data_IF_837108610469
#
_entry.id   IF_837108610469
#
_cell.length_a   1.000
_cell.length_b   1.000
_cell.length_c   1.000
_cell.angle_alpha   90.00
_cell.angle_beta   90.00
_cell.angle_gamma   90.00
#
_symmetry.space_group_name_H-M   'P 1'
#
loop_
_entity.id
_entity.type
_entity.pdbx_description
1 polymer ?
#
# COMPACT_ATOMS: atom_id res chain seq x y z
N UNK A 1 -9.54 -26.04 39.64
CA UNK A 1 -10.30 -25.84 38.94
C UNK A 1 -9.26 -25.38 37.89
N UNK A 2 -8.87 -25.81 36.86
CA UNK A 2 -8.26 -25.21 35.34
C UNK A 2 -7.34 -24.48 35.51
N UNK A 3 -5.76 -24.98 36.17
CA UNK A 3 -4.66 -24.52 34.93
C UNK A 3 -4.96 -24.46 33.52
N UNK A 4 -4.61 -23.44 32.84
CA UNK A 4 -4.25 -23.08 31.41
C UNK A 4 -2.85 -22.83 31.59
N UNK A 5 -2.13 -24.11 30.32
CA UNK A 5 -0.87 -24.19 29.91
C UNK A 5 -0.89 -22.84 28.27
N UNK A 6 -0.50 -22.06 28.83
CA UNK A 6 0.47 -21.40 27.45
C UNK A 6 0.31 -21.70 26.09
N UNK A 7 0.15 -20.53 25.77
CA UNK A 7 0.30 -20.27 24.17
C UNK A 7 2.02 -20.72 23.32
N UNK A 8 1.55 -21.32 22.80
CA UNK A 8 2.82 -21.50 21.84
C UNK A 8 2.47 -20.65 20.47
N UNK A 9 2.59 -19.69 20.46
CA UNK A 9 3.02 -18.88 19.05
C UNK A 9 3.81 -19.76 17.77
N UNK A 10 3.44 -20.01 17.20
CA UNK A 10 4.00 -20.72 15.76
C UNK A 10 5.23 -20.14 15.55
N UNK A 11 6.40 -20.62 16.02
CA UNK A 11 7.67 -20.32 15.78
C UNK A 11 7.86 -19.97 13.88
N UNK A 12 8.49 -18.89 13.66
CA UNK A 12 8.41 -18.54 12.36
C UNK A 12 9.02 -19.29 11.33
N UNK A 13 8.24 -20.03 10.63
CA UNK A 13 8.48 -21.55 9.39
C UNK A 13 9.82 -20.83 8.92
N UNK A 14 10.64 -21.60 9.41
CA UNK A 14 12.01 -21.32 8.72
C UNK A 14 11.95 -22.11 7.01
N UNK A 15 11.88 -21.59 6.44
CA UNK A 15 12.04 -21.76 4.54
C UNK A 15 12.71 -23.48 4.43
N UNK A 16 12.18 -24.06 3.25
CA UNK A 16 13.15 -25.00 3.30
C UNK A 16 14.36 -24.69 2.71
N UNK A 17 14.62 -23.56 2.09
CA UNK A 17 15.85 -23.22 1.74
C UNK A 17 16.86 -23.04 3.02
N UNK A 18 16.66 -22.08 4.10
CA UNK A 18 16.81 -22.58 5.19
C UNK A 18 17.25 -23.28 6.16
N UNK A 19 16.68 -24.34 6.04
CA UNK A 19 16.75 -26.20 6.78
C UNK A 19 17.59 -26.83 5.83
N UNK A 20 17.84 -26.23 4.73
CA UNK A 20 18.80 -27.01 3.97
C UNK A 20 20.21 -26.48 4.58
N UNK A 21 20.22 -25.12 4.37
CA UNK A 21 21.74 -24.08 4.52
C UNK A 21 22.14 -24.99 6.27
N UNK A 22 20.68 -24.73 6.90
CA UNK A 22 21.21 -24.91 8.38
C UNK A 22 21.73 -26.46 8.35
N UNK A 23 21.07 -27.55 7.96
CA UNK A 23 21.25 -29.10 8.29
C UNK A 23 22.82 -29.54 7.50
N UNK A 24 23.14 -28.43 6.72
CA UNK A 24 23.84 -29.02 5.37
C UNK A 24 25.02 -30.08 5.41
N UNK A 25 26.00 -29.40 6.78
CA UNK A 25 27.12 -30.09 7.31
C UNK A 25 26.60 -31.52 7.95
N UNK A 26 25.20 -31.76 8.40
CA UNK A 26 25.07 -32.62 9.01
C UNK A 26 24.42 -34.30 7.75
N UNK A 27 24.21 -33.64 6.58
CA UNK A 27 23.71 -33.99 5.71
C UNK A 27 25.48 -35.33 5.17
N UNK A 28 24.53 -36.34 4.45
CA UNK A 28 25.73 -37.27 3.83
C UNK A 28 25.97 -36.78 2.58
N UNK A 29 27.35 -36.79 1.98
CA UNK A 29 27.53 -36.82 0.45
C UNK A 29 26.78 -36.85 -0.31
N UNK A 30 26.32 -37.76 -0.20
CA UNK A 30 24.60 -38.38 -1.28
C UNK A 30 23.74 -37.04 -1.28
N UNK A 31 23.34 -37.13 0.29
CA UNK A 31 22.30 -35.68 0.34
C UNK A 31 22.51 -34.65 0.51
N UNK A 32 23.79 -34.47 0.67
CA UNK A 32 23.93 -32.93 0.24
C UNK A 32 24.67 -32.58 -1.32
N UNK A 33 24.48 -33.67 -2.20
CA UNK A 33 24.19 -33.10 -3.75
C UNK A 33 22.71 -32.73 -3.53
N UNK A 34 21.71 -33.48 -3.48
CA UNK A 34 20.82 -33.43 -3.33
C UNK A 34 20.14 -31.88 -2.70
N UNK A 35 20.41 -31.53 -1.65
CA UNK A 35 19.85 -29.97 -0.99
C UNK A 35 21.23 -29.30 -2.34
N UNK A 36 22.08 -29.49 -2.31
CA UNK A 36 22.87 -28.56 -3.76
C UNK A 36 22.35 -28.22 -4.44
N UNK A 37 21.36 -29.14 -5.19
CA UNK A 37 20.49 -29.17 -6.41
C UNK A 37 19.03 -28.89 -6.35
N UNK A 38 18.78 -28.60 -5.07
CA UNK A 38 17.30 -27.98 -4.40
C UNK A 38 17.95 -26.74 -4.18
N UNK A 39 18.44 -26.40 -3.43
CA UNK A 39 19.12 -24.68 -3.50
C UNK A 39 19.25 -24.37 -4.62
N UNK A 40 20.17 -24.96 -5.55
CA UNK A 40 20.23 -24.29 -6.84
C UNK A 40 19.42 -24.01 -8.17
N UNK A 41 18.55 -24.81 -7.76
CA UNK A 41 17.21 -25.19 -8.69
C UNK A 41 16.13 -25.27 -8.39
N UNK A 42 15.29 -24.67 -7.11
CA UNK A 42 14.58 -24.42 -6.56
C UNK A 42 12.82 -24.68 -7.05
N UNK A 43 12.67 -23.77 -8.53
CA UNK A 43 11.47 -23.90 -8.84
C UNK A 43 11.44 -25.24 -10.14
N UNK A 44 13.04 -25.86 -10.53
CA UNK A 44 12.98 -26.98 -11.34
C UNK A 44 12.41 -28.10 -10.55
N UNK A 45 12.80 -28.34 -9.34
CA UNK A 45 12.54 -29.20 -8.38
C UNK A 45 10.98 -29.31 -7.98
N UNK A 46 10.06 -28.14 -8.27
CA UNK A 46 8.88 -28.76 -7.76
C UNK A 46 8.18 -29.60 -8.80
N UNK A 47 8.49 -29.53 -10.39
CA UNK A 47 8.13 -29.29 -11.66
C UNK A 47 8.71 -31.01 -12.10
N UNK A 48 9.96 -31.82 -10.89
CA UNK A 48 10.79 -32.98 -11.84
C UNK A 48 10.18 -33.84 -10.81
N UNK A 49 9.87 -35.26 -11.76
CA UNK A 49 9.80 -35.97 -10.79
C UNK A 49 10.92 -36.38 -9.77
N UNK A 50 10.57 -38.13 -8.77
CA UNK A 50 11.65 -37.94 -8.35
C UNK A 50 12.78 -39.02 -9.38
N UNK A 51 12.13 -39.68 -9.94
CA UNK A 51 12.93 -40.83 -10.89
C UNK A 51 14.00 -39.31 -11.94
N UNK A 52 13.53 -38.16 -12.02
CA UNK A 52 14.19 -37.55 -12.85
C UNK A 52 15.60 -36.88 -11.97
N UNK A 53 15.17 -36.12 -10.90
CA UNK A 53 15.73 -35.62 -9.90
C UNK A 53 16.65 -36.53 -9.79
N UNK A 54 16.24 -38.20 -9.45
CA UNK A 54 17.49 -39.01 -9.10
C UNK A 54 18.39 -39.03 -9.76
N UNK A 55 18.39 -39.22 -11.18
CA UNK A 55 18.95 -39.32 -12.53
C UNK A 55 19.79 -37.90 -12.80
N UNK A 56 19.52 -36.69 -12.56
CA UNK A 56 20.08 -35.66 -12.67
C UNK A 56 21.52 -35.40 -11.51
N UNK A 57 20.86 -35.81 -9.68
CA UNK A 57 21.92 -35.71 -8.78
C UNK A 57 22.69 -36.98 -9.40
N UNK A 58 22.61 -38.17 -9.71
CA UNK A 58 23.24 -39.08 -9.65
C UNK A 58 23.14 -39.94 -8.19
N UNK A 59 21.80 -39.83 -8.11
CA UNK A 59 21.49 -40.87 -6.56
C UNK A 59 20.29 -41.68 -7.02
N UNK A 60 19.75 -42.44 -5.68
CA UNK A 60 18.82 -43.03 -5.73
C UNK A 60 17.74 -42.44 -5.68
N UNK A 61 16.43 -42.80 -5.51
CA UNK A 61 15.24 -42.25 -5.25
C UNK A 61 15.20 -42.38 -3.40
N UNK A 62 15.67 -43.09 -2.78
CA UNK A 62 15.56 -43.54 -1.74
C UNK A 62 16.42 -42.60 -0.66
N UNK A 63 17.67 -41.93 -1.25
CA UNK A 63 18.54 -40.89 -1.00
C UNK A 63 17.47 -39.41 -0.59
N UNK A 64 16.96 -39.21 -2.14
CA UNK A 64 15.84 -38.02 -1.84
C UNK A 64 15.08 -37.85 -0.98
N UNK A 65 14.31 -38.80 -0.64
CA UNK A 65 13.51 -38.71 0.44
C UNK A 65 14.06 -39.13 1.81
N UNK A 66 14.96 -39.39 2.25
CA UNK A 66 15.84 -39.44 3.12
C UNK A 66 16.14 -37.85 3.52
N UNK A 67 17.31 -37.86 2.46
CA UNK A 67 17.78 -36.17 2.77
C UNK A 67 15.98 -34.96 3.21
N UNK A 68 14.85 -35.59 2.54
CA UNK A 68 13.45 -34.24 2.66
C UNK A 68 13.13 -34.82 4.32
N UNK A 69 13.46 -36.06 4.67
CA UNK A 69 13.57 -36.52 6.22
C UNK A 69 14.37 -35.57 7.02
N UNK A 70 15.57 -35.75 6.61
CA UNK A 70 16.74 -35.42 7.57
C UNK A 70 16.72 -33.72 8.21
N UNK A 71 15.53 -33.09 7.07
CA UNK A 71 15.29 -31.80 7.23
C UNK A 71 14.09 -31.69 7.54
N UNK A 72 13.35 -32.50 8.35
CA UNK A 72 12.09 -32.23 8.63
C UNK A 72 10.78 -32.06 8.29
N UNK A 73 10.84 -32.99 6.98
CA UNK A 73 9.76 -33.33 6.11
C UNK A 73 8.86 -34.63 5.89
N UNK A 74 8.25 -35.23 5.46
CA UNK A 74 7.70 -36.20 5.47
C UNK A 74 7.90 -36.44 4.21
N UNK A 75 8.57 -36.41 3.06
CA UNK A 75 8.69 -36.65 2.04
C UNK A 75 9.22 -35.45 1.00
N UNK A 76 9.50 -36.03 -0.69
CA UNK A 76 9.54 -35.30 -1.26
C UNK A 76 8.31 -34.45 -1.54
N UNK A 77 6.82 -35.33 -1.85
CA UNK A 77 5.77 -34.39 -1.91
C UNK A 77 5.40 -33.36 -0.95
N UNK A 78 5.57 -33.53 0.56
CA UNK A 78 5.53 -32.95 1.35
C UNK A 78 6.67 -31.36 1.04
N UNK A 79 7.79 -31.70 1.04
CA UNK A 79 8.71 -30.48 0.47
C UNK A 79 8.78 -29.59 -0.48
N UNK A 80 8.26 -30.53 -1.59
CA UNK A 80 7.53 -29.64 -2.79
C UNK A 80 6.52 -28.83 -2.77
N UNK A 81 5.42 -29.06 -1.58
CA UNK A 81 4.05 -28.11 -1.14
C UNK A 81 4.14 -27.22 -0.57
N UNK A 82 5.80 -27.60 0.57
CA UNK A 82 6.32 -26.45 1.07
C UNK A 82 7.23 -25.30 0.06
N UNK A 83 8.03 -26.04 -0.25
CA UNK A 83 9.03 -25.03 -1.50
C UNK A 83 8.20 -24.71 -2.49
N UNK A 84 6.91 -25.05 -2.85
CA UNK A 84 6.50 -24.27 -3.67
C UNK A 84 5.15 -23.02 -3.10
N UNK A 85 4.81 -23.41 -1.92
CA UNK A 85 4.45 -22.37 -0.58
C UNK A 85 5.48 -21.37 -0.99
N UNK A 86 6.39 -21.58 -0.38
CA UNK A 86 7.60 -20.28 -0.82
C UNK A 86 7.71 -19.85 -1.43
N UNK A 87 7.50 -20.45 -2.95
CA UNK A 87 7.20 -20.00 -4.38
C UNK A 87 6.43 -19.02 -4.36
N UNK A 88 4.87 -19.28 -3.73
CA UNK A 88 4.34 -18.25 -4.19
C UNK A 88 3.75 -16.92 -2.74
N UNK A 89 4.75 -16.86 -2.17
CA UNK A 89 5.43 -15.60 -1.22
C UNK A 89 6.93 -15.21 -0.40
N UNK A 90 7.65 -14.36 -1.14
CA UNK A 90 6.83 -12.79 -0.84
C UNK A 90 7.32 -12.30 -1.98
N UNK A 91 6.75 -11.07 -2.78
CA UNK A 91 7.02 -9.80 -2.27
C UNK A 91 8.77 -9.54 -2.74
N UNK A 92 9.30 -10.79 -2.61
CA UNK A 92 10.82 -9.85 -2.82
C UNK A 92 10.91 -9.84 -4.49
N UNK A 93 11.31 -8.66 -4.65
CA UNK A 93 11.54 -8.06 -5.43
C UNK A 93 11.25 -8.12 -7.31
N UNK A 94 10.43 -7.45 -7.02
CA UNK A 94 9.68 -6.91 -8.75
C UNK A 94 9.99 -5.46 -8.17
N UNK A 95 11.24 -5.42 -7.85
CA UNK A 95 11.91 -4.00 -8.28
C UNK A 95 12.55 -3.56 -9.15
N UNK A 96 12.23 -4.43 -10.38
CA UNK A 96 12.25 -4.26 -12.02
C UNK A 96 11.85 -2.80 -12.48
N UNK A 97 12.65 -1.82 -13.15
CA UNK A 97 12.02 -1.22 -13.90
C UNK A 97 11.11 -1.31 -14.48
N UNK A 98 10.26 -0.75 -15.33
CA UNK A 98 9.54 -0.86 -16.58
C UNK A 98 10.90 -0.56 -17.68
N UNK A 99 11.11 -1.69 -18.50
CA UNK A 99 11.84 -2.07 -19.48
C UNK A 99 11.58 -1.67 -20.42
N UNK A 100 12.23 -0.94 -21.63
CA UNK A 100 11.65 -0.65 -22.94
C UNK A 100 10.97 -1.93 -23.63
N UNK A 101 11.33 -2.50 -23.51
CA UNK A 101 11.32 -4.45 -24.34
C UNK A 101 10.44 -5.30 -23.49
N UNK A 102 9.47 -5.00 -22.38
CA UNK A 102 8.94 -5.44 -21.37
C UNK A 102 7.56 -4.95 -22.30
N UNK A 103 7.17 -6.48 -22.47
CA UNK A 103 5.80 -7.14 -23.06
C UNK A 103 4.61 -6.32 -21.92
N UNK A 104 3.43 -5.77 -22.64
CA UNK A 104 2.42 -5.54 -22.36
C UNK A 104 1.80 -6.19 -21.27
N UNK A 105 2.04 -7.55 -20.86
CA UNK A 105 1.50 -8.41 -20.01
C UNK A 105 2.44 -7.74 -19.16
N UNK A 106 3.80 -8.14 -18.95
CA UNK A 106 4.93 -7.75 -17.74
C UNK A 106 4.93 -6.51 -17.52
N UNK A 107 4.36 -5.34 -18.18
CA UNK A 107 4.63 -3.81 -17.70
C UNK A 107 2.75 -3.58 -17.23
N UNK A 108 2.05 -4.44 -17.48
CA UNK A 108 0.64 -4.39 -16.61
C UNK A 108 1.12 -5.02 -15.37
N UNK A 109 1.76 -5.92 -14.98
CA UNK A 109 1.94 -6.89 -14.13
C UNK A 109 3.03 -6.10 -13.43
N UNK A 110 3.98 -5.53 -13.50
CA UNK A 110 4.97 -4.29 -13.04
C UNK A 110 4.59 -3.17 -12.33
N UNK A 111 2.86 -2.50 -13.01
CA UNK A 111 2.33 -1.39 -12.54
C UNK A 111 1.61 -2.16 -11.54
N UNK A 112 1.08 -3.06 -11.54
CA UNK A 112 -0.45 -3.34 -10.64
C UNK A 112 0.52 -3.36 -9.02
N UNK A 113 1.63 -4.28 -9.31
CA UNK A 113 2.47 -4.79 -8.30
C UNK A 113 3.11 -3.17 -7.85
N UNK A 114 3.41 -2.84 -8.13
CA UNK A 114 4.02 -0.98 -7.67
C UNK A 114 3.12 -0.19 -7.02
N UNK A 115 1.67 -0.26 -7.28
CA UNK A 115 0.68 0.18 -6.76
C UNK A 115 0.18 -0.85 -5.62
N UNK A 116 0.08 -1.97 -5.86
CA UNK A 116 0.44 -2.98 -4.41
C UNK A 116 0.52 -2.99 -3.44
N UNK A 117 1.94 -2.53 -4.16
CA UNK A 117 3.15 -2.37 -2.87
C UNK A 117 3.10 -0.92 -2.33
N UNK A 118 2.81 0.15 -3.02
CA UNK A 118 2.68 1.32 -2.25
C UNK A 118 1.42 1.37 -1.45
N UNK A 119 0.55 0.90 -1.46
CA UNK A 119 -0.59 1.18 -0.44
C UNK A 119 0.11 0.24 0.98
N UNK A 120 0.87 -0.86 0.15
CA UNK A 120 1.50 -2.14 2.01
C UNK A 120 2.35 -1.06 2.12
N UNK A 121 3.19 -0.53 1.59
CA UNK A 121 3.82 0.89 2.17
C UNK A 121 3.20 1.82 2.84
N UNK A 122 2.22 2.29 2.27
CA UNK A 122 1.78 3.67 2.82
C UNK A 122 0.94 3.31 4.31
N UNK A 123 0.61 1.83 4.25
CA UNK A 123 0.11 1.27 5.92
C UNK A 123 1.24 1.30 6.75
N UNK A 124 2.44 0.49 6.69
CA UNK A 124 3.57 0.90 7.75
C UNK A 124 3.82 2.25 7.92
N UNK A 125 3.89 3.22 7.48
CA UNK A 125 4.12 4.85 7.71
C UNK A 125 2.89 6.11 7.95
N UNK A 126 1.86 5.45 7.62
CA UNK A 126 0.48 6.20 8.05
C UNK A 126 0.30 6.05 9.29
N UNK A 127 0.46 7.14 10.35
CA UNK A 127 -0.04 7.41 11.91
C UNK A 127 -1.29 7.24 12.04
N UNK A 128 -2.07 6.39 12.65
CA UNK A 128 -3.05 6.23 12.94
C UNK A 128 -3.78 7.14 13.71
N UNK A 129 -3.06 7.55 14.97
CA UNK A 129 -3.62 8.64 15.63
C UNK A 129 -3.65 9.90 15.17
N UNK A 130 -2.93 10.24 13.71
CA UNK A 130 -2.68 11.26 12.96
C UNK A 130 -3.69 11.16 12.14
N UNK A 131 -4.49 10.43 11.57
CA UNK A 131 -5.39 9.81 10.71
C UNK A 131 -6.88 10.41 11.37
N UNK A 132 -6.88 9.25 12.89
CA UNK A 132 -8.44 9.47 13.96
C UNK A 132 -8.00 11.28 14.12
N UNK A 133 -7.41 12.56 14.33
CA UNK A 133 -7.06 13.27 14.73
C UNK A 133 -7.62 14.72 13.38
N UNK A 134 -7.66 13.78 12.15
CA UNK A 134 -8.04 14.31 10.96
C UNK A 134 -9.70 14.35 10.66
N UNK A 135 -9.80 12.59 10.83
CA UNK A 135 -11.37 12.63 10.92
C UNK A 135 -12.02 13.37 11.60
N UNK A 136 -11.45 13.52 13.60
CA UNK A 136 -12.15 14.37 14.12
C UNK A 136 -12.34 15.93 13.90
N UNK A 137 -11.34 16.13 13.25
CA UNK A 137 -10.88 17.61 12.28
C UNK A 137 -12.02 17.85 11.30
N UNK A 138 -12.54 16.76 10.38
CA UNK A 138 -12.86 17.06 9.09
C UNK A 138 -14.61 16.65 9.53
N UNK A 139 -15.06 16.30 10.67
CA UNK A 139 -16.34 15.64 11.23
C UNK A 139 -17.14 16.90 11.44
N UNK A 140 -16.18 17.95 11.99
CA UNK A 140 -16.62 19.53 13.13
C UNK A 140 -16.16 20.57 11.88
N UNK A 141 -15.51 20.20 10.59
CA UNK A 141 -15.12 21.17 9.83
C UNK A 141 -16.43 22.08 9.18
N UNK A 142 -16.98 23.39 9.49
CA UNK A 142 -17.88 24.54 9.07
C UNK A 142 -17.51 24.36 7.46
N UNK A 143 -16.30 23.88 7.26
CA UNK A 143 -15.87 24.04 5.73
C UNK A 143 -14.96 23.36 5.56
N UNK A 144 -14.72 22.69 4.40
CA UNK A 144 -13.39 21.89 3.92
C UNK A 144 -13.22 22.19 2.42
N UNK A 145 -11.78 22.39 2.61
CA UNK A 145 -11.87 22.95 1.50
C UNK A 145 -9.98 22.21 0.83
N UNK A 146 -10.38 21.59 -0.17
CA UNK A 146 -9.49 20.74 -0.66
C UNK A 146 -8.12 21.49 -1.82
N UNK A 147 -7.24 21.44 -1.68
CA UNK A 147 -5.80 22.06 -2.81
C UNK A 147 -5.17 20.72 -2.73
N UNK A 148 -4.74 21.29 -4.06
CA UNK A 148 -4.21 20.44 -4.97
C UNK A 148 -3.26 20.75 -6.41
N UNK A 149 -2.36 20.76 -7.10
CA UNK A 149 -2.44 21.16 -8.56
C UNK A 149 -1.65 20.00 -9.41
N UNK A 150 -1.45 20.21 -10.86
CA UNK A 150 -0.88 19.14 -11.73
C UNK A 150 -1.95 17.82 -11.68
N UNK A 151 -0.99 16.42 -11.10
CA UNK A 151 -1.23 15.46 -10.70
C UNK A 151 -1.87 15.38 -8.97
N UNK A 152 -2.06 15.95 -8.49
CA UNK A 152 -2.96 16.50 -7.10
C UNK A 152 -3.57 16.80 -6.88
N UNK A 153 -4.50 17.90 -8.17
CA UNK A 153 -5.26 17.93 -8.50
C UNK A 153 -7.32 17.05 -8.63
N UNK A 154 -6.49 15.82 -9.63
CA UNK A 154 -7.59 14.89 -9.18
C UNK A 154 -8.00 14.34 -8.18
N UNK A 155 -7.01 14.08 -7.30
CA UNK A 155 -7.13 13.79 -5.73
C UNK A 155 -8.08 14.81 -5.40
N UNK A 156 -7.62 16.21 -5.29
CA UNK A 156 -8.56 16.76 -4.61
C UNK A 156 -9.87 17.23 -5.08
N UNK A 157 -9.68 16.86 -6.47
CA UNK A 157 -11.67 16.62 -6.50
C UNK A 157 -12.27 15.62 -6.49
N UNK A 158 -11.54 14.47 -6.01
CA UNK A 158 -12.38 13.20 -5.87
C UNK A 158 -12.58 13.24 -4.60
N UNK A 159 -11.54 13.57 -4.20
CA UNK A 159 -12.09 14.03 -2.33
C UNK A 159 -12.94 15.50 -2.16
N UNK A 160 -13.37 16.08 -3.15
CA UNK A 160 -14.32 17.22 -2.87
C UNK A 160 -15.74 16.21 -3.10
N UNK A 161 -15.63 15.59 -4.55
CA UNK A 161 -16.92 14.88 -4.42
C UNK A 161 -17.47 14.17 -3.73
N UNK A 162 -16.71 12.82 -3.40
CA UNK A 162 -16.59 12.01 -2.02
C UNK A 162 -17.36 13.03 -0.78
N UNK A 163 -16.80 13.82 0.16
CA UNK A 163 -17.19 14.32 0.72
C UNK A 163 -18.85 15.26 0.52
N UNK A 164 -18.54 15.93 -0.21
CA UNK A 164 -19.73 16.62 -0.55
C UNK A 164 -21.43 15.52 -0.96
N UNK A 165 -20.68 14.22 -1.38
CA UNK A 165 -21.37 13.12 -1.43
C UNK A 165 -21.91 12.78 -0.02
N UNK A 166 -21.83 12.67 0.87
CA UNK A 166 -22.20 12.59 2.40
C UNK A 166 -22.64 14.00 2.82
N UNK A 167 -22.61 14.91 2.45
CA UNK A 167 -23.82 16.07 2.72
C UNK A 167 -22.34 16.84 4.15
N UNK A 168 -20.97 16.96 3.76
CA UNK A 168 -20.00 18.02 4.03
C UNK A 168 -20.10 19.00 3.33
N UNK A 169 -19.61 20.00 3.99
CA UNK A 169 -19.53 21.27 3.17
C UNK A 169 -18.15 21.76 2.03
N UNK A 170 -17.83 20.73 1.46
CA UNK A 170 -16.71 20.52 0.59
C UNK A 170 -16.39 21.48 -0.26
N UNK A 171 -15.41 21.89 -0.73
CA UNK A 171 -15.13 23.23 -1.93
C UNK A 171 -13.47 22.44 -2.34
N UNK A 172 -13.71 23.06 -3.74
CA UNK A 172 -12.45 22.88 -4.93
C UNK A 172 -12.20 23.73 -5.73
N UNK A 173 -11.42 24.64 -5.86
CA UNK A 173 -10.99 25.43 -6.98
C UNK A 173 -9.88 24.86 -7.98
N UNK A 174 -10.28 24.48 -9.17
CA UNK A 174 -8.69 23.87 -9.94
C UNK A 174 -7.76 24.85 -10.30
N UNK A 175 -8.06 26.33 -10.74
CA UNK A 175 -7.07 27.00 -11.09
C UNK A 175 -6.50 27.45 -9.55
N UNK A 176 -4.66 27.42 -10.04
CA UNK A 176 -4.05 27.84 -8.72
C UNK A 176 -4.36 28.98 -7.59
N UNK A 177 -4.48 30.17 -8.65
CA UNK A 177 -4.70 31.45 -8.00
C UNK A 177 -6.13 31.53 -7.30
N UNK A 178 -7.44 30.45 -7.90
CA UNK A 178 -8.36 30.43 -7.55
C UNK A 178 -8.38 29.51 -6.06
N UNK A 179 -7.45 28.98 -5.64
CA UNK A 179 -6.75 28.08 -4.59
C UNK A 179 -6.69 28.76 -3.84
N UNK A 180 -5.78 29.89 -3.91
CA UNK A 180 -5.10 30.87 -2.67
C UNK A 180 -5.94 31.68 -2.48
N UNK A 181 -6.84 32.29 -3.35
CA UNK A 181 -8.09 33.66 -3.18
C UNK A 181 -9.16 32.66 -1.84
N UNK A 182 -9.54 31.47 -2.61
CA UNK A 182 -10.68 31.04 -1.64
C UNK A 182 -10.21 30.73 -0.62
N UNK A 183 -8.64 30.24 -0.32
CA UNK A 183 -8.50 30.25 1.10
C UNK A 183 -8.23 31.17 1.87
N UNK A 184 -7.92 32.54 1.50
CA UNK A 184 -8.24 33.88 2.17
C UNK A 184 -9.79 33.91 2.52
N UNK A 185 -10.62 33.42 2.32
CA UNK A 185 -12.13 33.65 2.65
C UNK A 185 -12.63 32.22 3.53
N UNK A 186 -12.09 31.42 4.20
CA UNK A 186 -12.42 30.52 4.50
C UNK A 186 -12.67 31.05 6.70
N UNK A 187 -14.30 30.44 6.63
CA UNK A 187 -14.25 31.08 8.11
C UNK A 187 -13.94 30.20 8.89
N UNK A 188 -14.30 30.86 10.38
CA UNK A 188 -13.67 30.14 11.15
C UNK A 188 -14.29 28.51 11.50
N UNK A 189 -13.65 27.50 11.84
CA UNK A 189 -13.45 26.26 12.23
C UNK A 189 -13.61 25.29 10.19
N UNK A 190 -12.88 26.21 9.85
CA UNK A 190 -12.59 25.79 8.24
C UNK A 190 -11.37 24.68 8.49
N UNK A 191 -11.62 23.09 7.59
CA UNK A 191 -10.32 22.56 7.65
C UNK A 191 -9.69 22.87 5.96
N UNK A 192 -8.49 23.12 5.61
CA UNK A 192 -7.91 23.60 4.45
C UNK A 192 -6.97 21.98 4.40
N UNK A 193 -7.69 21.36 3.14
CA UNK A 193 -6.66 20.55 2.78
C UNK A 193 -5.90 19.83 1.81
N UNK A 194 -4.55 19.98 1.42
CA UNK A 194 -3.46 20.35 0.69
C UNK A 194 -2.93 18.66 -0.07
N UNK A 195 -3.39 18.47 -0.97
CA UNK A 195 -2.39 17.20 -1.62
C UNK A 195 -1.67 17.46 -1.80
N UNK A 196 -0.19 17.12 -1.84
CA UNK A 196 1.24 17.66 -2.85
C UNK A 196 2.36 16.63 -2.48
N UNK A 197 2.05 15.63 -3.44
CA UNK A 197 3.37 14.34 -3.48
C UNK A 197 4.63 14.78 -2.99
N UNK A 198 5.34 16.07 -3.52
CA UNK A 198 6.73 16.30 -3.38
C UNK A 198 6.58 17.35 -2.03
N UNK A 199 5.48 17.94 -1.62
CA UNK A 199 4.97 18.65 -0.38
C UNK A 199 6.38 20.12 -0.76
N UNK A 200 6.02 20.19 -2.06
CA UNK A 200 7.45 21.40 -2.60
C UNK A 200 6.91 22.61 -3.68
N UNK A 201 5.24 22.18 -4.03
CA UNK A 201 4.68 22.88 -5.13
C UNK A 201 4.13 24.01 -4.47
N UNK A 202 4.95 25.04 -5.53
CA UNK A 202 4.74 26.77 -4.69
C UNK A 202 3.07 26.80 -4.90
N UNK A 203 2.40 26.91 -5.74
CA UNK A 203 1.11 26.97 -6.03
C UNK A 203 0.14 26.44 -4.80
N UNK A 204 0.11 24.71 -4.10
CA UNK A 204 -0.27 24.83 -3.11
C UNK A 204 0.14 25.12 -2.17
N UNK A 205 1.67 25.18 -2.21
CA UNK A 205 1.81 25.90 -0.52
C UNK A 205 1.66 27.85 -0.63
N UNK A 206 1.52 28.05 -1.80
CA UNK A 206 0.60 29.53 -1.32
C UNK A 206 -0.86 29.31 -0.62
N UNK A 207 -1.50 28.32 -1.24
CA UNK A 207 -2.85 28.45 -1.18
C UNK A 207 -3.07 27.73 0.24
N UNK A 208 -2.01 26.97 1.04
CA UNK A 208 -2.13 26.21 2.06
C UNK A 208 -2.04 27.38 3.60
N UNK A 209 -0.63 28.03 2.76
CA UNK A 209 -0.45 28.87 3.42
C UNK A 209 -1.56 30.85 3.69
N UNK A 210 -2.32 30.72 2.69
CA UNK A 210 -3.37 31.55 2.66
C UNK A 210 -4.44 31.51 4.00
N UNK A 211 -4.66 29.85 3.70
CA UNK A 211 -5.50 28.89 4.83
C UNK A 211 -5.28 29.03 6.36
N UNK A 212 -3.45 28.62 6.03
CA UNK A 212 -3.34 28.86 7.46
C UNK A 212 -3.15 30.60 7.93
N UNK A 213 -2.77 31.65 7.38
CA UNK A 213 -2.95 32.69 7.78
C UNK A 213 -4.77 33.02 8.09
N UNK A 214 -5.50 32.37 7.84
CA UNK A 214 -6.83 32.68 8.44
C UNK A 214 -6.98 31.98 10.01
N UNK A 215 -6.47 31.31 10.00
CA UNK A 215 -6.39 30.23 11.62
C UNK A 215 -7.56 29.05 10.99
N UNK A 216 -7.50 28.22 10.07
CA UNK A 216 -7.86 27.32 9.30
C UNK A 216 -7.47 26.28 9.91
N UNK A 217 -7.77 25.27 10.14
CA UNK A 217 -7.25 23.79 10.38
C UNK A 217 -6.71 22.94 9.16
N UNK A 218 -5.47 23.22 9.08
CA UNK A 218 -4.37 22.40 8.18
C UNK A 218 -3.88 21.36 7.88
N UNK A 219 -4.20 20.69 7.29
CA UNK A 219 -3.73 19.28 6.68
C UNK A 219 -3.35 19.18 5.42
N UNK A 220 -2.17 18.23 5.58
CA UNK A 220 -1.22 17.80 4.17
C UNK A 220 -1.10 16.17 4.25
N UNK A 221 -1.29 16.05 3.08
CA UNK A 221 -1.73 14.56 2.31
C UNK A 221 -0.07 15.12 1.25
N UNK A 222 0.89 13.78 2.03
CA UNK A 222 2.33 14.00 1.09
C UNK A 222 2.81 12.81 1.00
N UNK A 223 4.17 12.28 0.12
CA UNK A 223 4.84 11.32 0.23
C UNK A 223 6.12 11.79 0.99
N UNK A 224 6.70 12.74 1.58
CA UNK A 224 7.68 13.31 1.81
C UNK A 224 7.57 13.80 3.64
N UNK A 225 7.79 12.69 4.68
CA UNK A 225 7.46 13.71 6.09
C UNK A 225 8.45 15.22 6.22
N UNK A 226 9.09 15.64 5.94
CA UNK A 226 9.62 16.64 5.84
C UNK A 226 9.89 17.40 4.40
N UNK A 227 8.63 18.07 4.30
CA UNK A 227 8.57 19.01 3.07
C UNK A 227 7.83 20.38 3.51
N UNK A 228 8.59 21.52 2.56
CA UNK A 228 8.41 23.08 2.94
C UNK A 228 6.72 23.29 3.31
N UNK A 229 5.93 22.69 2.88
CA UNK A 229 4.32 22.56 2.83
C UNK A 229 3.71 21.65 4.23
N UNK A 230 4.87 20.93 4.99
CA UNK A 230 4.83 20.91 6.63
C UNK A 230 4.57 21.67 7.44
N UNK A 231 5.54 22.76 7.31
CA UNK A 231 5.61 24.33 8.31
C UNK A 231 3.87 24.68 8.08
N UNK A 232 3.43 24.95 7.42
CA UNK A 232 1.82 25.12 7.48
C UNK A 232 0.85 23.84 7.20
N UNK A 233 1.18 22.93 8.41
CA UNK A 233 0.36 21.82 8.40
C UNK A 233 0.42 21.53 10.11
N UNK A 234 -0.91 20.95 10.52
CA UNK A 234 -1.11 21.26 11.66
C UNK A 234 -1.06 19.20 12.10
N UNK A 235 -1.83 18.75 10.90
CA UNK A 235 -1.07 17.23 10.93
C UNK A 235 -0.77 17.13 9.99
N UNK A 236 -0.19 16.22 9.27
CA UNK A 236 0.71 15.69 8.41
C UNK A 236 0.49 14.27 7.86
N UNK A 237 -0.44 13.90 6.89
CA UNK A 237 -0.82 12.29 6.33
C UNK A 237 0.67 12.19 5.43
N UNK A 238 1.09 11.12 5.69
CA UNK A 238 2.87 10.73 4.92
C UNK A 238 2.25 9.79 4.40
N UNK A 239 2.00 9.02 2.97
CA UNK A 239 2.42 7.93 2.09
C UNK A 239 3.45 7.97 1.89
N UNK A 240 3.46 6.56 1.29
CA UNK A 240 4.81 5.84 0.53
C UNK A 240 4.63 5.55 -0.83
N UNK A 241 5.14 6.53 -1.63
CA UNK A 241 5.19 5.69 -3.22
C UNK A 241 6.98 5.34 -3.48
N UNK A 242 7.40 4.42 -3.94
CA UNK A 242 8.52 4.39 -4.50
C UNK A 242 8.79 5.23 -5.59
N UNK A 243 9.44 6.04 -6.37
CA UNK A 243 9.81 6.77 -7.50
C UNK A 243 10.84 5.93 -8.66
N UNK A 244 10.14 5.70 -9.72
CA UNK A 244 11.62 5.22 -10.74
C UNK A 244 11.87 5.94 -11.96
N UNK A 245 12.90 6.04 -12.94
CA UNK A 245 13.27 7.05 -13.86
C UNK A 245 11.96 6.22 -15.17
N UNK A 246 11.24 5.15 -15.24
CA UNK A 246 9.81 5.18 -15.93
C UNK A 246 8.72 5.30 -15.57
N UNK A 247 8.88 5.30 -14.16
CA UNK A 247 7.54 5.44 -13.51
C UNK A 247 7.76 7.03 -12.98
N UNK A 248 6.87 7.99 -13.86
CA UNK A 248 6.61 9.46 -13.76
C UNK A 248 6.11 9.25 -12.06
N UNK A 249 6.49 10.68 -11.28
CA UNK A 249 6.27 10.41 -9.59
C UNK A 249 4.75 10.46 -9.38
N UNK A 250 4.10 10.59 -10.65
CA UNK A 250 2.49 10.81 -10.58
C UNK A 250 1.49 9.65 -10.23
N UNK A 251 1.79 8.49 -10.80
CA UNK A 251 1.12 7.14 -11.24
C UNK A 251 1.00 6.61 -9.52
N UNK A 252 1.61 6.12 -9.19
CA UNK A 252 1.97 5.24 -8.03
C UNK A 252 1.70 6.10 -6.88
N UNK A 253 2.21 7.57 -6.76
CA UNK A 253 1.40 8.22 -5.86
C UNK A 253 0.32 8.54 -5.29
N UNK A 254 0.02 8.66 -6.94
CA UNK A 254 -1.58 8.92 -6.24
C UNK A 254 -2.54 7.86 -5.77
N UNK A 255 -2.40 6.61 -6.36
CA UNK A 255 -3.24 5.39 -5.30
C UNK A 255 -2.53 5.57 -4.54
N UNK A 256 -1.27 5.52 -3.35
CA UNK A 256 -1.34 5.49 -2.67
C UNK A 256 -2.18 6.87 -1.55
N UNK A 257 -1.92 8.14 -1.72
CA UNK A 257 -3.47 9.06 -1.56
C UNK A 257 -4.66 9.13 -1.53
N UNK A 258 -4.73 8.22 -2.61
CA UNK A 258 -6.41 8.14 -3.10
C UNK A 258 -6.89 6.89 -1.74
N UNK A 259 -5.78 6.16 -1.56
CA UNK A 259 -6.44 4.95 -0.57
C UNK A 259 -6.53 5.70 0.93
N UNK A 260 -5.51 7.06 1.16
CA UNK A 260 -5.67 7.46 2.14
C UNK A 260 -7.32 8.29 2.40
N UNK A 261 -7.40 9.18 1.18
CA UNK A 261 -8.70 9.97 1.04
C UNK A 261 -9.93 8.76 1.10
N UNK A 262 -10.28 7.27 0.30
CA UNK A 262 -10.87 6.63 0.75
C UNK A 262 -10.93 6.04 2.53
N UNK A 263 -9.79 6.16 3.11
CA UNK A 263 -10.03 5.62 4.43
C UNK A 263 -10.62 6.55 5.34
N UNK A 264 -10.14 7.91 5.15
CA UNK A 264 -10.45 8.91 5.70
C UNK A 264 -12.00 9.41 5.43
N UNK A 265 -12.51 9.20 4.08
CA UNK A 265 -13.68 9.06 3.66
C UNK A 265 -14.62 8.11 3.98
N UNK A 266 -14.22 7.33 4.38
CA UNK A 266 -15.47 5.94 5.07
C UNK A 266 -15.14 6.03 6.33
N UNK A 267 -14.47 6.53 7.31
CA UNK A 267 -14.39 6.93 8.65
C UNK A 267 -15.56 7.74 8.92
N UNK A 268 -15.09 9.31 8.33
CA UNK A 268 -15.96 10.29 8.58
C UNK A 268 -17.39 10.01 8.43
N UNK A 269 -17.57 9.51 7.29
CA UNK A 269 -18.86 8.69 7.10
C UNK A 269 -19.94 7.54 7.45
N UNK A 270 -18.50 7.17 8.10
CA UNK A 270 -19.58 5.59 9.43
C UNK A 270 -19.10 6.67 10.92
N UNK A 271 -18.96 7.58 11.44
CA UNK A 271 -18.79 8.53 12.23
C UNK A 271 -20.49 9.31 12.46
N UNK A 272 -20.98 9.56 11.01
CA UNK A 272 -22.09 10.24 10.79
C UNK A 272 -22.84 9.55 9.60
N UNK A 273 -23.34 7.87 10.43
CA UNK A 273 -23.71 7.16 9.20
C UNK A 273 -25.14 7.71 9.02
N UNK A 274 -26.02 7.68 9.93
CA UNK A 274 -27.45 8.29 9.19
C UNK A 274 -27.58 9.62 8.62
N UNK A 275 -26.63 10.43 9.33
CA UNK A 275 -26.71 11.47 8.19
C UNK A 275 -25.91 11.97 6.54
N UNK A 276 -24.82 10.67 6.68
CA UNK A 276 -24.52 10.25 5.71
C UNK A 276 -24.82 9.61 4.67
N UNK A 277 -25.78 8.74 4.95
CA UNK A 277 -26.71 7.74 4.33
C UNK A 277 -27.68 8.55 3.74
N UNK A 278 -28.58 9.39 4.57
CA UNK A 278 -29.50 10.28 3.99
C UNK A 278 -28.88 11.42 2.86
N UNK A 279 -27.63 11.65 2.87
CA UNK A 279 -26.72 12.75 1.75
C UNK A 279 -26.47 11.91 1.02
N UNK A 280 -26.10 10.42 0.70
CA UNK A 280 -26.09 9.96 -0.29
C UNK A 280 -26.85 9.48 -0.68
N UNK A 281 -28.54 8.89 -0.47
CA UNK A 281 -29.49 8.62 -0.90
C UNK A 281 -30.01 10.22 -2.23
N UNK A 282 -30.13 11.01 -1.90
CA UNK A 282 -30.16 12.35 -1.88
C UNK A 282 -29.21 12.40 -3.30
N UNK A 283 -28.16 12.19 -3.49
CA UNK A 283 -27.04 12.27 -4.24
C UNK A 283 -27.67 11.22 -5.12
N UNK A 284 -27.62 10.23 -5.07
CA UNK A 284 -27.58 9.44 -5.73
C UNK A 284 -28.94 9.67 -6.56
N UNK A 285 -30.62 9.88 -5.99
CA UNK A 285 -31.41 10.14 -6.64
C UNK A 285 -31.55 11.00 -7.63
N UNK A 286 -30.21 12.17 -7.86
CA UNK A 286 -29.75 12.78 -8.59
C UNK A 286 -29.24 12.39 -9.80
N UNK A 287 -27.96 11.79 -9.53
CA UNK A 287 -27.15 10.96 -10.69
C UNK A 287 -28.30 10.15 -11.16
N UNK A 288 -29.50 9.00 -10.73
CA UNK A 288 -30.31 8.45 -11.62
C UNK A 288 -30.94 9.23 -12.14
N UNK A 289 -31.60 10.52 -12.49
CA UNK A 289 -31.78 11.18 -13.19
C UNK A 289 -31.43 11.71 -14.67
N UNK A 290 -29.89 11.55 -14.20
CA UNK A 290 -29.06 11.86 -15.38
C UNK A 290 -28.46 10.70 -15.89
N UNK A 291 -28.73 9.35 -15.38
CA UNK A 291 -28.59 7.71 -16.05
C UNK A 291 -29.37 7.25 -17.34
N UNK A 292 -30.67 8.47 -17.87
CA UNK A 292 -31.68 8.09 -19.16
C UNK A 292 -30.86 8.48 -20.21
#
# INVERSE_FOLDING_TARGET
MQYYPSNEQPLVSEGVLARLRAMYEALTEAEQRVADFIMQHPQETIHLSVQVLAQRMQVSEATIVRCCRSIGYHGLRDLKLALASESVTPLQEIHEDILPDDQVGTVTRKVLQSDIQAIADTLTVLDEKLLEQAVEKLLRASRIEFFGVGSSLPIAIDAYYRFLRIGLPAGVATDPLMQAISATHLPPGSVAFAISHSGRTKETLNALRCAWDTGAFCILLSSHANAPLSKYAHIQLVTSARETAFRTSSLTSRIAHLSVIDALYVAVAMRRSESSLAALERSTSVLDEYSL
#
